data_IF_544083292632
#
_entry.id   IF_544083292632
#
_cell.length_a   1.000
_cell.length_b   1.000
_cell.length_c   1.000
_cell.angle_alpha   90.00
_cell.angle_beta   90.00
_cell.angle_gamma   90.00
#
_symmetry.space_group_name_H-M   'P 1'
#
loop_
_entity.id
_entity.type
_entity.pdbx_description
1 polymer ?
#
# COMPACT_ATOMS: atom_id res chain seq x y z
N UNK A 1 -2.74 -8.18 -9.38
CA UNK A 1 -2.73 -8.14 -10.66
C UNK A 1 -3.44 -7.41 -11.56
N UNK A 2 -4.89 -7.04 -11.10
CA UNK A 2 -5.95 -6.35 -11.97
C UNK A 2 -5.66 -5.03 -12.23
N UNK A 3 -4.75 -4.12 -10.87
CA UNK A 3 -4.22 -2.98 -11.03
C UNK A 3 -2.87 -2.72 -11.76
N UNK A 4 -2.35 -3.60 -11.00
CA UNK A 4 -0.96 -3.12 -12.00
C UNK A 4 -1.61 -3.77 -13.93
N UNK A 5 -2.03 -4.93 -14.35
CA UNK A 5 -2.36 -4.48 -15.45
C UNK A 5 -2.97 -3.60 -16.21
N UNK A 6 -3.83 -2.73 -15.57
CA UNK A 6 -4.35 -1.45 -15.62
C UNK A 6 -3.49 -0.59 -16.16
N UNK A 7 -2.37 -0.69 -15.10
CA UNK A 7 -0.87 0.25 -15.73
C UNK A 7 -0.07 -0.03 -16.09
N UNK A 8 -0.14 0.30 -17.54
CA UNK A 8 0.91 -0.66 -18.05
C UNK A 8 3.10 -0.01 -17.62
N UNK A 9 2.67 1.41 -17.23
CA UNK A 9 3.95 2.18 -16.82
C UNK A 9 4.22 1.08 -15.54
N UNK A 10 3.99 1.15 -14.62
CA UNK A 10 3.85 0.63 -13.26
C UNK A 10 4.44 -0.94 -13.62
N UNK A 11 3.59 -1.52 -14.20
CA UNK A 11 3.94 -2.89 -14.78
C UNK A 11 5.53 -2.90 -15.44
N UNK A 12 5.24 -1.98 -16.28
CA UNK A 12 7.03 -1.94 -17.34
C UNK A 12 8.04 -1.68 -15.99
N UNK A 13 7.75 -0.92 -14.68
CA UNK A 13 8.68 -0.48 -14.22
C UNK A 13 9.46 -1.86 -12.94
N UNK A 14 8.40 -2.62 -12.78
CA UNK A 14 8.41 -3.57 -11.97
C UNK A 14 8.99 -5.02 -12.38
N UNK A 15 8.43 -5.31 -14.16
CA UNK A 15 9.23 -5.76 -14.92
C UNK A 15 10.98 -6.23 -14.85
N UNK A 16 11.28 -4.38 -15.27
CA UNK A 16 12.62 -4.30 -14.84
C UNK A 16 13.13 -4.39 -14.06
N UNK A 17 12.39 -3.96 -12.75
CA UNK A 17 13.09 -4.37 -11.03
C UNK A 17 13.42 -6.05 -10.93
N UNK A 18 12.55 -6.78 -11.44
CA UNK A 18 12.56 -8.68 -11.90
C UNK A 18 13.49 -8.68 -12.79
N UNK A 19 14.09 -8.52 -14.05
CA UNK A 19 14.85 -8.92 -14.81
C UNK A 19 15.80 -8.49 -14.42
N UNK A 20 16.37 -7.43 -13.63
CA UNK A 20 17.66 -6.84 -12.96
C UNK A 20 17.77 -7.86 -12.23
N UNK A 21 17.09 -8.15 -11.17
CA UNK A 21 17.59 -8.52 -9.53
C UNK A 21 16.87 -10.30 -9.42
N UNK A 22 16.27 -10.25 -10.79
CA UNK A 22 16.14 -11.93 -10.62
C UNK A 22 16.92 -13.17 -11.43
N UNK A 23 17.76 -13.88 -10.57
CA UNK A 23 18.56 -14.89 -11.48
C UNK A 23 17.77 -15.89 -12.34
N UNK A 24 17.49 -16.22 -13.54
CA UNK A 24 16.89 -16.69 -14.49
C UNK A 24 17.83 -18.01 -14.55
N UNK A 25 16.40 -19.15 -14.31
CA UNK A 25 16.80 -20.23 -13.83
C UNK A 25 16.97 -21.13 -12.65
N UNK A 26 16.84 -19.69 -11.89
CA UNK A 26 17.09 -19.88 -10.42
C UNK A 26 16.12 -20.29 -9.43
N UNK A 27 16.20 -21.06 -8.19
CA UNK A 27 14.94 -21.07 -7.47
C UNK A 27 15.01 -19.63 -6.82
N UNK A 28 13.68 -18.93 -6.47
CA UNK A 28 13.48 -17.51 -5.52
C UNK A 28 13.36 -17.80 -4.49
N UNK A 29 14.87 -17.67 -3.43
CA UNK A 29 14.76 -17.63 -1.75
C UNK A 29 14.57 -16.09 -1.70
N UNK A 30 14.04 -15.96 0.22
CA UNK A 30 13.72 -14.71 0.57
C UNK A 30 14.59 -13.27 0.53
N UNK A 31 15.85 -13.98 0.31
CA UNK A 31 17.03 -12.83 0.30
C UNK A 31 16.62 -11.77 -1.20
N UNK A 32 16.13 -12.55 -2.46
CA UNK A 32 15.72 -11.92 -3.66
C UNK A 32 15.01 -11.16 -3.42
N UNK A 33 13.98 -11.47 -2.61
CA UNK A 33 12.51 -10.93 -2.43
C UNK A 33 12.41 -9.01 -1.72
N UNK A 34 13.86 -9.76 -0.64
CA UNK A 34 14.11 -8.27 0.06
C UNK A 34 15.25 -7.25 -0.76
N UNK A 35 15.50 -7.64 -1.88
CA UNK A 35 16.04 -6.63 -3.13
C UNK A 35 15.09 -6.14 -3.84
N UNK A 36 13.63 -6.48 -3.95
CA UNK A 36 12.26 -6.15 -4.90
C UNK A 36 11.92 -4.46 -4.20
N UNK A 37 12.14 -3.86 -3.80
CA UNK A 37 11.39 -1.95 -3.48
C UNK A 37 10.37 -1.94 -4.04
N UNK A 38 10.01 -2.16 -5.25
CA UNK A 38 8.96 -1.65 -6.15
C UNK A 38 8.04 -2.58 -6.48
N UNK A 39 8.60 -4.00 -6.05
CA UNK A 39 7.38 -4.85 -6.01
C UNK A 39 6.56 -5.00 -4.78
N UNK A 40 6.98 -4.46 -3.92
CA UNK A 40 6.72 -4.21 -2.41
C UNK A 40 5.90 -2.83 -2.25
N UNK A 41 6.29 -1.58 -3.14
CA UNK A 41 5.30 -0.86 -3.06
C UNK A 41 4.39 -1.31 -3.79
N UNK A 42 4.27 -2.20 -4.98
CA UNK A 42 2.90 -2.20 -5.61
C UNK A 42 1.90 -3.51 -4.76
N UNK A 43 2.26 -4.02 -4.39
CA UNK A 43 1.70 -4.51 -3.20
C UNK A 43 0.88 -3.68 -2.11
N UNK A 44 2.28 -3.19 -1.28
CA UNK A 44 1.35 -2.09 -0.41
C UNK A 44 -0.01 -1.43 -1.10
N UNK A 45 0.51 -0.50 -2.60
CA UNK A 45 -0.66 0.41 -2.96
C UNK A 45 -1.79 -0.64 -3.47
N UNK A 46 -1.56 -1.81 -3.91
CA UNK A 46 -2.91 -2.25 -4.20
C UNK A 46 -3.96 -2.96 -3.08
N UNK A 47 -3.16 -2.77 -1.30
CA UNK A 47 -3.85 -3.54 -0.70
C UNK A 47 -4.70 -1.91 -0.13
N UNK A 48 -3.95 -0.81 -0.43
CA UNK A 48 -4.61 0.14 0.03
C UNK A 48 -5.64 0.76 -0.72
N UNK A 49 -5.79 0.39 -1.92
CA UNK A 49 -7.17 0.68 -3.03
C UNK A 49 -7.73 -0.27 -3.04
N UNK A 50 -7.45 -1.65 -2.74
CA UNK A 50 -8.03 -2.79 -2.44
C UNK A 50 -7.95 -3.78 -1.49
N UNK A 51 -8.23 -2.94 -0.33
CA UNK A 51 -8.19 -4.01 1.04
C UNK A 51 -8.82 -5.67 1.17
N UNK A 52 -8.02 -6.47 1.91
CA UNK A 52 -9.03 -7.46 1.80
C UNK A 52 -9.70 -7.72 2.77
N UNK A 53 -9.68 -6.53 3.84
CA UNK A 53 -10.19 -6.55 4.83
C UNK A 53 -11.10 -5.01 4.95
N UNK A 54 -11.45 -4.48 5.08
CA UNK A 54 -12.16 -3.27 5.01
C UNK A 54 -11.79 -2.33 6.14
N UNK A 55 -12.24 -2.94 7.38
CA UNK A 55 -11.53 -2.27 9.09
C UNK A 55 -11.52 -3.34 9.94
N UNK A 56 -11.21 -2.67 10.98
CA UNK A 56 -11.15 -4.09 11.88
C UNK A 56 -11.59 -3.72 13.19
N UNK A 57 -12.73 -4.83 13.99
CA UNK A 57 -13.18 -4.02 15.07
C UNK A 57 -12.95 -4.37 16.10
N UNK A 58 -12.75 -4.17 17.35
CA UNK A 58 -13.19 -4.22 19.01
C UNK A 58 -14.01 -4.17 19.34
N UNK A 59 -14.53 -5.19 20.63
CA UNK A 59 -15.43 -4.61 21.83
C UNK A 59 -14.85 -4.29 22.84
N UNK A 60 -15.53 -3.25 23.30
CA UNK A 60 -14.76 -2.72 24.74
C UNK A 60 -14.64 -2.99 25.79
N UNK A 61 -13.80 -3.44 26.41
CA UNK A 61 -13.69 -4.44 27.92
C UNK A 61 -13.86 -3.71 28.95
N UNK A 62 -14.44 -1.93 28.94
CA UNK A 62 -14.45 -1.50 30.14
C UNK A 62 -14.90 0.36 29.46
N UNK A 63 -15.69 1.01 29.68
CA UNK A 63 -16.08 1.94 29.26
C UNK A 63 -14.83 3.27 29.03
N UNK A 64 -15.34 4.01 28.49
CA UNK A 64 -13.94 4.89 27.62
C UNK A 64 -14.53 6.13 26.96
N UNK A 65 -13.52 7.20 26.56
CA UNK A 65 -14.02 8.34 25.97
C UNK A 65 -13.34 8.42 25.03
N UNK A 66 -13.89 8.76 23.98
CA UNK A 66 -13.15 8.38 22.43
C UNK A 66 -13.87 9.65 21.49
N UNK A 67 -12.89 10.26 21.16
CA UNK A 67 -13.21 11.99 20.68
C UNK A 67 -13.88 12.78 21.70
N UNK A 68 -14.13 12.75 23.08
CA UNK A 68 -14.58 13.52 23.62
C UNK A 68 -16.44 12.56 24.04
N UNK A 69 -16.72 11.49 23.22
CA UNK A 69 -17.96 11.24 23.53
C UNK A 69 -17.59 9.35 24.63
N UNK A 70 -19.04 9.58 25.47
CA UNK A 70 -18.39 8.58 26.19
C UNK A 70 -18.77 7.69 25.78
N UNK A 71 -18.63 5.86 25.57
CA UNK A 71 -18.81 4.69 24.53
C UNK A 71 -18.90 3.85 26.12
N UNK A 72 -20.09 2.91 26.36
CA UNK A 72 -20.36 1.67 27.63
C UNK A 72 -19.07 0.80 27.23
N UNK A 73 -18.82 0.23 28.06
CA UNK A 73 -18.15 -1.22 28.08
C UNK A 73 -19.48 -2.10 27.17
N UNK A 74 -19.08 -2.73 25.99
CA UNK A 74 -19.25 -3.95 25.12
C UNK A 74 -19.63 -3.49 23.61
N UNK A 75 -19.51 -1.73 23.84
CA UNK A 75 -20.01 -1.55 22.35
C UNK A 75 -18.75 -2.05 20.94
N UNK A 76 -19.08 -1.97 20.28
CA UNK A 76 -18.26 -2.41 18.98
C UNK A 76 -18.03 -1.12 18.19
N UNK A 77 -16.72 -1.33 18.19
CA UNK A 77 -16.13 -0.06 17.82
C UNK A 77 -15.36 -0.31 16.42
N UNK A 78 -15.83 -0.04 14.94
CA UNK A 78 -15.41 -0.08 14.03
C UNK A 78 -14.09 1.11 13.32
N UNK A 79 -12.80 0.59 12.92
CA UNK A 79 -11.95 1.12 12.47
C UNK A 79 -11.91 0.89 10.77
N UNK A 80 -12.30 1.84 10.06
CA UNK A 80 -12.58 2.00 8.41
C UNK A 80 -11.12 1.99 8.07
N UNK A 81 -10.48 1.31 7.65
CA UNK A 81 -9.44 1.52 7.03
C UNK A 81 -9.54 2.24 5.82
N UNK A 82 -10.30 1.23 5.14
CA UNK A 82 -10.57 1.48 3.60
C UNK A 82 -10.84 3.18 3.36
N UNK A 83 -11.62 3.65 4.16
CA UNK A 83 -12.01 4.97 4.15
C UNK A 83 -11.13 6.23 4.16
N UNK A 84 -10.02 5.61 5.13
CA UNK A 84 -8.66 6.24 5.81
C UNK A 84 -8.03 6.09 4.61
N UNK A 85 -7.70 4.91 4.09
CA UNK A 85 -6.66 5.23 2.63
C UNK A 85 -7.33 5.67 1.72
N UNK A 86 -8.03 6.13 1.18
CA UNK A 86 -9.20 6.71 0.25
C UNK A 86 -9.18 8.32 0.50
N UNK A 87 -8.71 9.13 1.41
CA UNK A 87 -9.10 9.92 1.68
C UNK A 87 -7.83 11.01 1.21
N UNK A 88 -7.55 12.13 0.79
CA UNK A 88 -6.73 13.21 -0.48
C UNK A 88 -5.83 13.59 0.33
N UNK A 89 -6.58 14.04 1.97
CA UNK A 89 -5.69 14.29 3.25
C UNK A 89 -4.11 13.25 3.61
N UNK A 90 -4.85 12.59 3.04
CA UNK A 90 -4.10 11.02 3.49
C UNK A 90 -3.05 10.91 2.67
N UNK A 91 -3.96 10.73 1.72
CA UNK A 91 -2.92 9.93 0.34
C UNK A 91 -3.70 10.65 -1.01
N UNK A 92 -2.69 11.95 -1.30
CA UNK A 92 -2.65 12.60 -2.61
C UNK A 92 -3.06 11.66 -3.39
N UNK A 93 -4.52 12.36 -4.35
CA UNK A 93 -4.54 11.46 -5.74
C UNK A 93 -5.17 9.92 -4.94
N UNK A 94 -5.93 9.74 -4.52
CA UNK A 94 -6.08 8.35 -3.43
C UNK A 94 -6.32 7.69 -4.71
N UNK A 95 -7.41 7.88 -6.15
CA UNK A 95 -7.77 7.11 -6.74
C UNK A 95 -7.03 6.48 -7.73
N UNK A 96 -5.63 6.83 -7.77
CA UNK A 96 -4.74 6.82 -8.64
C UNK A 96 -3.44 5.67 -8.05
N UNK A 97 -3.24 4.48 -9.15
CA UNK A 97 -2.41 3.90 -9.05
C UNK A 97 -0.60 4.10 -8.89
N UNK A 98 0.19 4.60 -7.68
CA UNK A 98 0.85 4.96 -7.73
C UNK A 98 2.16 4.62 -6.44
N UNK A 99 2.44 3.25 -7.13
CA UNK A 99 3.43 2.61 -6.23
C UNK A 99 4.92 3.38 -5.48
N UNK A 100 5.37 4.17 -6.18
CA UNK A 100 6.01 5.50 -5.75
C UNK A 100 5.89 6.00 -4.82
N UNK A 101 4.78 6.05 -4.45
CA UNK A 101 4.23 6.81 -2.59
C UNK A 101 4.81 5.98 -1.39
N UNK A 102 5.29 4.79 -2.00
CA UNK A 102 6.05 3.78 -1.09
C UNK A 102 7.58 3.67 -1.06
N UNK A 103 7.97 4.45 -2.13
CA UNK A 103 9.45 3.80 -2.30
C UNK A 103 10.57 5.10 -1.23
N UNK A 104 11.33 4.65 -0.93
CA UNK A 104 12.40 5.23 -0.21
C UNK A 104 12.85 6.53 -1.45
N UNK A 105 13.57 7.62 -0.44
CA UNK A 105 14.18 8.83 -1.80
C UNK A 105 15.26 7.85 -2.37
N UNK A 106 15.64 7.07 -1.78
CA UNK A 106 17.02 6.20 -2.35
C UNK A 106 16.77 5.33 -3.42
N UNK A 107 15.69 5.21 -3.56
CA UNK A 107 14.90 3.87 -4.44
C UNK A 107 14.14 4.17 -5.27
N UNK A 108 14.16 5.98 -5.05
CA UNK A 108 13.54 6.37 -6.26
C UNK A 108 13.84 6.47 -7.52
N UNK A 109 14.24 6.70 -8.97
CA UNK A 109 14.92 7.00 -10.09
C UNK A 109 14.47 8.48 -10.37
N UNK A 110 15.17 8.64 -11.35
CA UNK A 110 14.53 9.76 -11.77
C UNK A 110 13.26 10.46 -12.51
N UNK A 111 12.88 9.37 -13.16
CA UNK A 111 11.55 9.28 -13.94
C UNK A 111 10.51 9.25 -12.92
N UNK A 112 10.58 9.72 -11.94
CA UNK A 112 9.77 9.41 -10.62
C UNK A 112 9.77 10.87 -10.00
N UNK A 113 10.97 11.28 -9.94
CA UNK A 113 10.97 12.99 -9.61
C UNK A 113 9.95 13.74 -10.94
N UNK A 114 10.05 13.63 -12.21
CA UNK A 114 9.31 14.15 -12.77
C UNK A 114 8.15 14.55 -13.00
N UNK A 115 7.58 13.55 -12.71
CA UNK A 115 5.60 13.54 -12.67
C UNK A 115 5.30 13.98 -11.38
N UNK A 116 6.35 15.33 -10.42
CA UNK A 116 5.33 15.89 -9.54
C UNK A 116 5.06 17.46 -9.90
N UNK A 117 5.46 17.94 -11.51
CA UNK A 117 5.30 19.39 -11.95
C UNK A 117 4.21 19.32 -12.94
#
# INVERSE_FOLDING_TARGET
MYLLAKNSRAQRKLQKELDNNLPVGRMLNSKYLEQLPYLRACIKEALRMKPVILGNGRCLQSDAIISGYEVPKGSHIVFPHYIMSNEERYFPNPHDYTPERWLRDKERTDDDVSSKT
#
